data_IF_112062423662
#
_entry.id   IF_112062423662
#
_cell.length_a   1.000
_cell.length_b   1.000
_cell.length_c   1.000
_cell.angle_alpha   90.00
_cell.angle_beta   90.00
_cell.angle_gamma   90.00
#
_symmetry.space_group_name_H-M   'P 1'
#
loop_
_entity.id
_entity.type
_entity.pdbx_description
1 polymer ?
#
# COMPACT_ATOMS: atom_id res chain seq x y z
N UNK A 1 -6.42 1.59 17.70
CA UNK A 1 -5.56 0.18 17.60
C UNK A 1 -6.98 -0.43 17.61
N UNK A 2 -6.80 -1.57 16.90
CA UNK A 2 -7.51 -2.98 17.17
C UNK A 2 -6.91 -3.80 18.38
N UNK A 3 -7.90 -4.25 18.95
CA UNK A 3 -7.66 -4.87 20.53
C UNK A 3 -6.69 -5.85 19.99
N UNK A 4 -6.42 -6.81 19.13
CA UNK A 4 -5.78 -7.91 19.19
C UNK A 4 -4.34 -7.49 18.84
N UNK A 5 -3.67 -6.47 18.93
CA UNK A 5 -2.66 -5.62 18.12
C UNK A 5 -2.11 -5.19 19.90
N UNK A 6 -2.97 -5.08 20.78
CA UNK A 6 -2.11 -4.27 21.73
C UNK A 6 -1.23 -5.40 22.59
N UNK A 7 -1.66 -6.46 22.26
CA UNK A 7 -0.18 -7.61 22.98
C UNK A 7 0.55 -7.79 22.51
N UNK A 8 0.69 -6.98 21.14
CA UNK A 8 1.73 -7.11 20.43
C UNK A 8 2.80 -5.56 20.82
N UNK A 9 2.32 -4.95 21.23
CA UNK A 9 3.39 -3.28 21.79
C UNK A 9 4.02 -4.74 22.84
N UNK A 10 5.88 -4.06 22.81
CA UNK A 10 6.42 -4.28 23.71
C UNK A 10 6.24 -3.60 24.88
N UNK A 11 6.58 -4.59 26.00
CA UNK A 11 6.89 -4.31 27.75
C UNK A 11 7.45 -2.47 27.37
N UNK A 12 6.72 -2.03 29.00
CA UNK A 12 6.89 -0.74 29.24
C UNK A 12 8.15 -0.56 29.37
N UNK A 13 8.78 0.63 28.71
CA UNK A 13 10.12 1.36 28.46
C UNK A 13 11.08 0.42 27.27
N UNK A 14 9.98 -0.15 26.06
CA UNK A 14 11.14 -0.52 25.07
C UNK A 14 10.44 0.41 23.82
N UNK A 15 11.37 0.46 23.09
CA UNK A 15 10.86 0.94 21.57
C UNK A 15 9.60 0.61 21.28
N UNK A 16 8.85 0.97 20.61
CA UNK A 16 7.83 0.07 19.97
C UNK A 16 7.48 0.94 18.14
N UNK A 17 7.58 0.49 17.24
CA UNK A 17 6.87 1.22 15.90
C UNK A 17 5.70 1.13 15.48
N UNK A 18 4.83 2.03 15.39
CA UNK A 18 3.12 2.17 15.38
C UNK A 18 2.84 2.56 14.11
N UNK A 19 2.17 1.94 13.24
CA UNK A 19 2.11 2.45 11.85
C UNK A 19 0.86 3.17 12.34
N UNK A 20 0.74 4.86 11.89
CA UNK A 20 -0.74 5.06 12.20
C UNK A 20 -1.46 6.19 10.84
N UNK A 21 -2.89 6.41 11.16
CA UNK A 21 -3.24 7.05 10.11
C UNK A 21 -4.05 8.34 10.87
N UNK A 22 -4.09 9.87 10.76
CA UNK A 22 -4.70 10.81 11.33
C UNK A 22 -5.93 11.01 10.72
N UNK A 23 -7.10 10.93 11.47
CA UNK A 23 -8.79 11.55 10.85
C UNK A 23 -8.53 13.16 11.53
N UNK A 24 -8.12 14.23 10.28
CA UNK A 24 -8.65 15.62 10.78
C UNK A 24 -10.11 15.71 10.25
N UNK A 25 -10.66 15.99 11.39
CA UNK A 25 -12.08 16.99 11.11
C UNK A 25 -11.73 18.12 11.84
N UNK A 26 -13.07 19.27 11.31
CA UNK A 26 -13.31 20.23 11.81
C UNK A 26 -13.46 20.37 13.81
N UNK A 27 -13.66 19.66 14.22
CA UNK A 27 -14.28 19.06 15.39
C UNK A 27 -13.29 18.18 16.35
N UNK A 28 -12.76 17.62 15.37
CA UNK A 28 -11.48 16.41 16.21
C UNK A 28 -10.86 16.27 15.31
N UNK A 29 -9.30 15.46 15.87
CA UNK A 29 -8.01 14.96 15.36
C UNK A 29 -8.43 13.87 16.31
N UNK A 30 -8.11 12.75 15.23
CA UNK A 30 -8.37 11.47 16.44
C UNK A 30 -6.62 10.53 15.27
N UNK A 31 -6.38 10.10 16.46
CA UNK A 31 -5.53 9.02 15.85
C UNK A 31 -5.46 8.02 15.82
N UNK A 32 -5.38 6.97 14.62
CA UNK A 32 -5.79 5.60 14.76
C UNK A 32 -4.09 4.89 14.33
N UNK A 33 -3.88 4.01 15.13
CA UNK A 33 -2.38 2.79 15.09
C UNK A 33 -2.99 1.34 14.59
N UNK A 34 -1.78 0.94 14.31
CA UNK A 34 -1.74 -0.41 13.84
C UNK A 34 -0.15 -1.01 13.58
N UNK A 35 -0.24 -2.37 13.59
CA UNK A 35 1.01 -3.10 13.97
C UNK A 35 2.26 -3.07 12.65
N UNK A 36 1.06 -3.32 11.62
CA UNK A 36 2.34 -3.37 10.44
C UNK A 36 1.17 -2.63 9.31
N UNK A 37 2.20 -1.73 8.20
CA UNK A 37 1.92 -0.79 7.02
C UNK A 37 0.18 -1.60 6.40
N UNK A 38 0.13 -2.71 6.48
CA UNK A 38 -0.53 -3.34 5.96
C UNK A 38 -2.14 -3.80 6.47
N UNK A 39 -1.89 -3.94 7.72
CA UNK A 39 -3.23 -3.67 8.93
C UNK A 39 -3.42 -2.04 8.23
N UNK A 40 -2.41 -0.65 7.67
CA UNK A 40 -3.25 0.28 8.20
C UNK A 40 -3.71 0.40 6.68
N UNK A 41 -3.58 -0.44 5.89
CA UNK A 41 -3.86 -0.25 4.18
C UNK A 41 -5.31 -0.88 3.84
N UNK A 42 -5.31 -2.00 4.99
CA UNK A 42 -6.47 -2.66 5.03
C UNK A 42 -7.68 -2.07 5.52
N UNK A 43 -7.39 -1.26 6.47
CA UNK A 43 -7.94 -0.54 7.35
C UNK A 43 -8.70 0.70 6.27
N UNK A 44 -7.68 1.70 5.71
CA UNK A 44 -8.22 2.38 4.77
C UNK A 44 -8.85 1.99 3.53
N UNK A 45 -8.89 0.71 3.12
CA UNK A 45 -9.53 0.00 2.31
C UNK A 45 -10.78 -0.11 3.04
N UNK A 46 -11.22 -0.41 3.87
CA UNK A 46 -12.55 -0.51 4.82
C UNK A 46 -13.27 0.65 4.81
N UNK A 47 -12.70 1.60 5.04
CA UNK A 47 -13.15 3.41 5.19
C UNK A 47 -13.44 3.58 3.80
N UNK A 48 -13.31 3.04 2.50
CA UNK A 48 -14.00 3.10 1.38
C UNK A 48 -15.31 2.40 0.59
N UNK A 49 -15.08 1.92 1.71
CA UNK A 49 -17.19 0.77 1.49
C UNK A 49 -17.76 2.02 2.64
N UNK A 50 -18.67 2.31 1.85
CA UNK A 50 -20.02 3.23 2.07
C UNK A 50 -20.65 2.50 3.71
N UNK A 51 -20.41 3.11 4.28
CA UNK A 51 -21.13 3.08 5.77
C UNK A 51 -20.35 2.38 6.75
N UNK A 52 -19.00 2.37 6.28
CA UNK A 52 -17.97 1.90 7.51
C UNK A 52 -16.72 2.86 7.47
N UNK A 53 -17.22 3.75 8.98
CA UNK A 53 -16.50 4.84 9.66
C UNK A 53 -15.23 3.88 10.20
N UNK A 54 -14.42 4.58 11.02
CA UNK A 54 -13.19 4.43 10.97
C UNK A 54 -13.30 3.56 12.31
N UNK A 55 -14.08 3.54 13.38
CA UNK A 55 -14.60 3.13 14.58
C UNK A 55 -15.12 1.83 13.83
N UNK A 56 -16.03 1.34 12.73
CA UNK A 56 -16.33 0.60 12.35
C UNK A 56 -15.35 -0.07 11.77
N UNK A 57 -14.45 0.29 10.76
CA UNK A 57 -13.61 -0.66 10.38
C UNK A 57 -12.61 -1.21 11.50
N UNK A 58 -11.98 -0.41 12.63
CA UNK A 58 -11.48 -0.66 14.02
C UNK A 58 -11.94 -1.94 14.19
N UNK A 59 -13.38 -1.98 14.76
CA UNK A 59 -14.44 -3.27 15.23
C UNK A 59 -13.86 -4.40 13.93
N UNK A 60 -13.81 -4.38 13.08
CA UNK A 60 -13.98 -5.51 11.76
C UNK A 60 -12.71 -6.09 12.10
N UNK A 61 -11.62 -5.17 12.24
CA UNK A 61 -10.03 -5.60 12.34
C UNK A 61 -10.13 -6.34 13.77
N UNK A 62 -10.64 -6.01 14.60
CA UNK A 62 -10.59 -6.39 15.63
C UNK A 62 -10.71 -7.68 15.48
N UNK A 63 -12.19 -7.86 15.12
CA UNK A 63 -12.76 -9.37 15.22
C UNK A 63 -12.53 -10.32 13.64
N UNK A 64 -11.63 -9.95 12.80
CA UNK A 64 -11.07 -11.56 12.48
C UNK A 64 -9.90 -10.09 11.55
N UNK A 65 -8.97 -11.26 11.30
CA UNK A 65 -7.78 -10.84 10.72
C UNK A 65 -7.34 -10.67 9.27
N UNK A 66 -6.35 -9.99 8.98
CA UNK A 66 -6.62 -9.58 7.83
C UNK A 66 -6.69 -10.36 7.15
N UNK A 67 -5.54 -11.62 6.75
CA UNK A 67 -5.86 -12.96 6.18
C UNK A 67 -6.98 -13.58 5.98
N UNK A 68 -7.63 -13.58 6.81
CA UNK A 68 -9.39 -13.76 7.26
C UNK A 68 -10.29 -13.24 5.92
N UNK A 69 -10.02 -11.53 6.52
CA UNK A 69 -11.34 -10.94 5.77
C UNK A 69 -10.72 -11.21 4.21
N UNK A 70 -9.73 -11.30 4.07
CA UNK A 70 -9.42 -11.33 2.44
C UNK A 70 -9.83 -12.83 1.83
N UNK A 71 -9.79 -13.76 2.18
CA UNK A 71 -9.87 -15.24 2.13
C UNK A 71 -11.42 -15.25 1.81
N UNK A 72 -12.07 -14.47 3.07
CA UNK A 72 -13.56 -14.07 2.70
C UNK A 72 -14.32 -13.44 1.68
N UNK A 73 -13.30 -12.25 1.46
CA UNK A 73 -13.45 -11.68 0.14
C UNK A 73 -13.68 -12.52 -1.00
N UNK A 74 -12.32 -13.00 -1.28
CA UNK A 74 -12.20 -13.81 -2.09
C UNK A 74 -12.72 -14.91 -2.87
N UNK A 75 -13.15 -15.84 -1.38
CA UNK A 75 -14.20 -16.92 -2.02
C UNK A 75 -15.63 -16.22 -2.29
N UNK A 76 -16.08 -15.18 -1.82
CA UNK A 76 -17.21 -14.58 -2.32
C UNK A 76 -18.26 -14.98 -1.01
N UNK A 77 -17.99 -15.21 0.09
CA UNK A 77 -19.18 -15.63 1.01
C UNK A 77 -19.75 -14.42 1.50
N UNK A 78 -20.87 -14.22 1.46
CA UNK A 78 -21.19 -12.71 2.02
C UNK A 78 -21.57 -13.11 3.24
N UNK A 79 -22.19 -14.55 3.58
CA UNK A 79 -22.17 -14.88 4.78
C UNK A 79 -21.80 -14.80 5.91
N UNK A 80 -20.55 -15.45 6.16
CA UNK A 80 -18.91 -15.11 6.56
C UNK A 80 -18.91 -13.36 6.91
N UNK A 81 -18.61 -12.48 6.14
CA UNK A 81 -18.99 -11.37 6.42
C UNK A 81 -19.99 -10.76 7.29
N UNK A 82 -21.65 -11.38 6.86
CA UNK A 82 -22.53 -11.07 8.31
C UNK A 82 -22.13 -11.61 9.58
N UNK A 83 -21.71 -12.67 9.62
CA UNK A 83 -20.82 -13.08 11.24
C UNK A 83 -20.32 -11.63 11.71
N UNK A 84 -19.17 -10.79 11.41
CA UNK A 84 -18.92 -10.40 11.40
C UNK A 84 -19.14 -9.22 12.30
N UNK A 85 -18.62 -8.86 13.96
CA UNK A 85 -19.90 -8.01 14.83
C UNK A 85 -19.68 -6.58 13.90
N UNK A 86 -20.74 -5.65 13.43
CA UNK A 86 -21.12 -4.55 13.22
C UNK A 86 -20.71 -4.50 11.60
N UNK A 87 -21.01 -5.91 10.49
CA UNK A 87 -21.58 -5.83 9.32
C UNK A 87 -22.49 -6.27 9.21
N UNK A 88 -23.74 -5.67 8.48
CA UNK A 88 -24.38 -6.39 8.54
C UNK A 88 -25.02 -6.77 6.82
N UNK A 89 -26.14 -7.49 6.62
CA UNK A 89 -25.97 -7.89 5.23
C UNK A 89 -25.68 -6.81 4.09
N UNK A 90 -26.27 -5.62 4.49
CA UNK A 90 -26.15 -4.47 3.72
C UNK A 90 -24.42 -3.82 3.46
N UNK A 91 -24.25 -3.77 4.49
CA UNK A 91 -22.67 -3.57 4.71
C UNK A 91 -21.52 -4.65 4.21
N UNK A 92 -22.30 -5.90 4.28
CA UNK A 92 -21.13 -7.26 3.67
C UNK A 92 -21.45 -7.27 1.96
N UNK A 93 -22.65 -6.85 1.40
CA UNK A 93 -22.67 -6.61 0.21
C UNK A 93 -21.94 -5.74 -0.79
N UNK A 94 -21.73 -4.13 0.15
CA UNK A 94 -20.83 -3.39 -0.38
C UNK A 94 -19.45 -3.67 -0.05
N UNK A 95 -18.91 -3.97 1.22
CA UNK A 95 -17.59 -4.95 1.44
C UNK A 95 -17.22 -5.67 0.03
N UNK A 96 -18.28 -6.25 -0.64
CA UNK A 96 -17.84 -7.47 -1.32
C UNK A 96 -17.91 -6.57 -2.77
N UNK A 97 -18.40 -5.52 -2.79
CA UNK A 97 -18.18 -5.01 -4.58
C UNK A 97 -17.02 -3.95 -4.65
N UNK A 98 -16.84 -3.57 -3.10
CA UNK A 98 -15.86 -2.27 -3.29
C UNK A 98 -14.32 -3.19 -2.96
N UNK A 99 -14.28 -4.63 -2.61
CA UNK A 99 -12.74 -4.66 -1.57
C UNK A 99 -12.66 -5.95 -2.53
N UNK A 100 -13.53 -7.18 -3.25
CA UNK A 100 -13.24 -8.13 -3.96
C UNK A 100 -12.07 -7.85 -4.80
N UNK A 101 -11.05 -8.54 -5.00
CA UNK A 101 -9.72 -8.36 -5.85
C UNK A 101 -9.17 -6.55 -5.69
N UNK A 102 -9.59 -6.17 -4.84
CA UNK A 102 -8.75 -5.12 -4.14
C UNK A 102 -8.19 -4.86 -3.41
N UNK A 103 -8.29 -5.57 -1.89
CA UNK A 103 -7.93 -5.76 -1.06
C UNK A 103 -6.65 -6.37 -1.02
N UNK A 104 -5.41 -6.15 -2.02
CA UNK A 104 -4.15 -6.81 -1.79
C UNK A 104 -3.48 -7.06 -0.34
N UNK A 105 -3.42 -7.74 -0.03
CA UNK A 105 -1.88 -7.59 0.93
C UNK A 105 -0.79 -7.04 0.33
N UNK A 106 -1.24 -6.05 0.15
CA UNK A 106 0.26 -4.81 -0.35
C UNK A 106 0.93 -4.91 0.71
N UNK A 107 1.52 -5.84 1.07
CA UNK A 107 2.61 -5.65 1.68
C UNK A 107 3.45 -6.62 0.54
N UNK A 108 2.95 -6.68 -0.34
CA UNK A 108 3.54 -6.36 -1.86
C UNK A 108 2.74 -4.62 -1.90
N UNK A 109 3.96 -3.59 -0.91
CA UNK A 109 5.25 -3.43 -1.85
C UNK A 109 5.46 -4.90 -3.00
N UNK A 110 4.57 -5.27 -4.02
CA UNK A 110 5.64 -5.16 -5.27
C UNK A 110 6.15 -4.11 -5.19
N UNK A 111 7.34 -3.96 -4.29
CA UNK A 111 8.30 -4.19 -5.08
C UNK A 111 8.34 -5.43 -5.63
N UNK A 112 8.31 -5.16 -6.89
CA UNK A 112 8.80 -5.97 -8.11
C UNK A 112 10.01 -5.86 -7.25
N UNK A 113 10.55 -6.86 -6.56
CA UNK A 113 11.77 -7.33 -6.88
C UNK A 113 12.60 -7.27 -7.68
N UNK A 114 12.54 -5.66 -8.09
CA UNK A 114 13.54 -5.64 -9.11
C UNK A 114 14.69 -6.48 -8.47
N UNK A 115 15.46 -7.17 -8.80
CA UNK A 115 16.13 -8.13 -8.03
C UNK A 115 16.93 -6.74 -7.38
N UNK A 116 18.30 -6.86 -6.65
CA UNK A 116 18.81 -5.67 -6.30
C UNK A 116 19.94 -5.49 -7.27
N UNK A 117 20.17 -5.87 -7.88
CA UNK A 117 20.96 -6.31 -9.35
C UNK A 117 20.18 -6.06 -10.60
N UNK A 118 19.03 -5.36 -10.56
CA UNK A 118 18.45 -4.64 -11.94
C UNK A 118 18.88 -3.84 -11.88
N UNK A 119 19.40 -3.35 -13.32
CA UNK A 119 19.92 -1.99 -13.67
C UNK A 119 19.18 -0.92 -14.09
N UNK A 120 19.44 0.36 -13.16
CA UNK A 120 18.63 1.68 -12.89
C UNK A 120 17.35 1.46 -11.41
N UNK A 121 17.41 0.40 -10.66
CA UNK A 121 17.06 0.47 -9.33
C UNK A 121 16.86 1.50 -8.44
N UNK A 122 18.30 1.69 -8.53
CA UNK A 122 18.33 3.07 -7.82
C UNK A 122 18.24 4.45 -8.24
N UNK A 123 17.69 4.78 -9.43
CA UNK A 123 16.90 5.92 -10.21
C UNK A 123 15.44 5.40 -9.70
N UNK A 124 15.13 4.26 -9.98
CA UNK A 124 13.54 4.07 -9.38
C UNK A 124 13.43 4.18 -7.86
N UNK A 125 14.04 4.15 -6.94
CA UNK A 125 14.10 4.13 -5.93
C UNK A 125 14.56 5.72 -5.52
N UNK A 126 15.24 6.45 -6.34
CA UNK A 126 15.30 8.01 -5.48
C UNK A 126 14.43 8.52 -6.14
N UNK A 127 13.48 8.38 -7.70
CA UNK A 127 12.57 9.19 -7.77
C UNK A 127 11.30 8.92 -6.87
N UNK A 128 10.90 7.30 -6.55
CA UNK A 128 9.68 7.51 -5.46
C UNK A 128 10.04 8.11 -4.06
N UNK A 129 11.22 7.66 -3.53
CA UNK A 129 11.70 9.13 -2.40
C UNK A 129 11.56 10.31 -2.65
N UNK A 130 11.25 10.99 -3.43
CA UNK A 130 11.03 12.64 -4.26
C UNK A 130 9.43 12.73 -4.18
N UNK A 131 8.41 11.26 -3.79
CA UNK A 131 7.65 11.46 -3.74
C UNK A 131 6.53 10.84 -5.46
N UNK A 132 7.14 10.84 -6.11
CA UNK A 132 6.66 10.17 -7.68
C UNK A 132 5.89 8.74 -7.15
N UNK A 133 4.94 8.37 -7.77
CA UNK A 133 4.32 6.66 -8.01
C UNK A 133 5.42 6.05 -8.36
N UNK A 134 5.92 4.98 -7.92
CA UNK A 134 6.92 3.88 -8.17
C UNK A 134 6.47 3.50 -9.55
N UNK A 135 5.67 3.10 -9.97
CA UNK A 135 4.67 2.24 -10.30
C UNK A 135 4.89 3.03 -12.32
N UNK A 136 4.17 4.48 -11.75
CA UNK A 136 4.58 5.22 -12.86
C UNK A 136 5.93 5.53 -13.42
N UNK A 137 6.72 5.75 -12.43
CA UNK A 137 8.36 5.69 -12.66
C UNK A 137 9.13 4.87 -13.30
N UNK A 138 8.87 3.27 -12.80
CA UNK A 138 9.09 2.45 -13.57
C UNK A 138 8.15 2.07 -14.93
N UNK A 139 7.42 2.41 -15.74
CA UNK A 139 6.84 2.38 -17.03
C UNK A 139 7.55 3.40 -17.45
N UNK A 140 7.78 4.64 -16.98
CA UNK A 140 8.64 6.05 -17.70
C UNK A 140 10.00 5.27 -17.98
N UNK A 141 10.97 4.72 -16.78
CA UNK A 141 12.00 4.50 -17.08
C UNK A 141 12.41 3.13 -18.23
N UNK A 142 11.51 2.45 -18.15
CA UNK A 142 11.17 1.58 -19.13
C UNK A 142 10.55 2.06 -20.47
N UNK A 143 9.70 2.99 -20.58
CA UNK A 143 9.59 4.01 -21.80
C UNK A 143 10.76 4.39 -22.71
N UNK A 144 12.04 4.86 -21.84
CA UNK A 144 13.25 6.19 -21.56
C UNK A 144 14.14 5.01 -22.44
N UNK A 145 14.50 3.91 -21.57
CA UNK A 145 15.25 2.77 -21.96
C UNK A 145 15.11 2.41 -23.29
N UNK A 146 14.01 2.25 -23.44
CA UNK A 146 13.49 1.50 -25.33
C UNK A 146 13.91 2.69 -26.19
N UNK A 147 13.56 3.75 -26.25
CA UNK A 147 13.81 5.33 -26.66
C UNK A 147 15.43 5.06 -26.57
N UNK A 148 15.96 5.08 -25.82
CA UNK A 148 17.69 5.41 -25.34
C UNK A 148 18.22 3.90 -26.28
N UNK A 149 17.71 2.70 -26.31
CA UNK A 149 18.69 1.47 -26.65
C UNK A 149 18.82 1.68 -28.11
N UNK A 150 18.05 2.23 -29.22
CA UNK A 150 18.77 2.53 -30.17
C UNK A 150 20.01 3.53 -30.62
N UNK A 151 19.99 4.50 -29.20
CA UNK A 151 21.20 5.13 -29.50
C UNK A 151 22.62 4.66 -29.22
N UNK A 152 23.81 4.42 -29.83
CA UNK A 152 24.81 4.29 -30.05
C UNK A 152 25.86 4.63 -28.75
N UNK A 153 25.44 6.21 -28.54
CA UNK A 153 26.00 7.10 -27.60
C UNK A 153 25.60 6.67 -26.07
N UNK A 154 24.20 6.36 -26.28
CA UNK A 154 23.87 5.72 -24.64
C UNK A 154 24.63 4.12 -24.35
N UNK A 155 24.83 3.40 -25.52
CA UNK A 155 25.47 2.23 -25.30
C UNK A 155 26.66 2.18 -24.71
N UNK A 156 27.52 2.70 -24.83
CA UNK A 156 28.99 2.66 -24.55
C UNK A 156 29.20 3.77 -23.52
N UNK A 157 27.87 4.46 -22.30
CA UNK A 157 28.04 5.09 -21.32
C UNK A 157 28.45 4.37 -19.93
N UNK A 158 29.28 4.17 -18.75
CA UNK A 158 29.55 3.65 -17.84
C UNK A 158 27.80 3.53 -17.45
N UNK A 159 27.90 2.57 -16.36
CA UNK A 159 26.42 2.65 -15.23
C UNK A 159 25.92 3.97 -14.90
N UNK A 160 26.91 4.89 -13.88
CA UNK A 160 26.86 5.85 -13.66
C UNK A 160 25.86 7.14 -14.41
N UNK A 161 26.81 7.22 -15.39
CA UNK A 161 26.29 7.54 -16.57
C UNK A 161 24.96 7.69 -16.95
N UNK A 162 24.50 6.43 -17.44
CA UNK A 162 23.13 5.91 -17.78
C UNK A 162 22.21 6.41 -16.80
N UNK A 163 22.39 6.15 -15.31
CA UNK A 163 21.66 5.98 -14.38
C UNK A 163 21.15 8.09 -14.10
N UNK A 164 22.52 8.50 -14.40
CA UNK A 164 21.98 10.31 -13.97
C UNK A 164 21.34 10.68 -15.47
N UNK A 165 21.43 10.14 -16.62
CA UNK A 165 20.95 10.42 -18.03
C UNK A 165 19.45 10.24 -17.72
N UNK A 166 19.06 8.66 -16.99
CA UNK A 166 17.48 8.07 -17.15
C UNK A 166 17.21 8.66 -15.66
N UNK A 167 17.87 9.45 -14.98
CA UNK A 167 17.30 10.51 -13.63
C UNK A 167 16.53 11.72 -14.21
N UNK A 168 17.20 12.05 -15.25
CA UNK A 168 17.20 13.85 -15.74
C UNK A 168 15.68 13.58 -16.67
N UNK A 169 16.37 12.30 -17.60
CA UNK A 169 15.10 12.08 -18.47
C UNK A 169 13.72 12.01 -17.90
N UNK A 170 13.97 10.76 -16.92
CA UNK A 170 12.32 10.37 -15.95
C UNK A 170 11.86 12.00 -15.54
N UNK A 171 12.35 12.90 -14.99
CA UNK A 171 11.81 13.98 -13.58
C UNK A 171 11.53 15.27 -15.18
N UNK A 172 11.87 15.24 -15.98
CA UNK A 172 11.33 15.87 -17.32
C UNK A 172 9.76 14.90 -17.77
N UNK A 173 9.82 14.02 -17.64
CA UNK A 173 8.44 13.43 -17.95
C UNK A 173 7.56 13.21 -16.88
N UNK A 174 8.03 13.30 -15.91
CA UNK A 174 7.12 13.49 -14.57
C UNK A 174 6.77 14.39 -14.36
N UNK A 175 7.20 15.63 -14.52
CA UNK A 175 6.61 16.68 -14.04
C UNK A 175 5.56 17.50 -15.19
#
# INVERSE_FOLDING_TARGET
MPDSNLDMLSNVGTEAKVYTWLQHTDMAMNLFGFASSQERSVFLDLLKVDGVGPKGALKIMSSVSSSQLMETLESGNVGTLEKIPGVGKKTAGKMMLALKGKLSLEDTQTVIKIPSNAPFSDVVNSLAAMGYDKKIVEQKIAEILDLLSTDKSFAGKTQKEKEDILFRSAIVELA
#
